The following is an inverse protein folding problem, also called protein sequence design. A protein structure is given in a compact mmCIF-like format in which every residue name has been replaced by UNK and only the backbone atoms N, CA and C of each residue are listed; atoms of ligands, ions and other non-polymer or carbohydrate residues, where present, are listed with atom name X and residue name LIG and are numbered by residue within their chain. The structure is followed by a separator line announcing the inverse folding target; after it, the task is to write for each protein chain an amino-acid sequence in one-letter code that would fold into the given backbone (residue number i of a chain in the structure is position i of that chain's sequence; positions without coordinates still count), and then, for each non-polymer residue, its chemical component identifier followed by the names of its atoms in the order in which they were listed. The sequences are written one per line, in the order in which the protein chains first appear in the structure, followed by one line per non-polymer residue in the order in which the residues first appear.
data_IF_080190031920
#
_entry.id   IF_080190031920
#
_cell.length_a   1.000
_cell.length_b   1.000
_cell.length_c   1.000
_cell.angle_alpha   90.00
_cell.angle_beta   90.00
_cell.angle_gamma   90.00
#
_symmetry.space_group_name_H-M   'P 1'
#
loop_
_entity.id
_entity.type
_entity.pdbx_description
1 polymer ?
#
# COMPACT_ATOMS: atom_id res chain seq x y z
N UNK A 1 0.57 -19.51 7.86
CA UNK A 1 1.29 -19.80 7.09
C UNK A 1 0.54 -19.55 5.50
N UNK A 2 0.54 -18.29 4.71
CA UNK A 2 0.20 -17.53 3.60
C UNK A 2 0.88 -17.58 2.12
N UNK A 3 0.77 -17.17 0.93
CA UNK A 3 1.48 -17.04 0.07
C UNK A 3 2.71 -15.97 0.53
N UNK A 4 3.91 -15.35 0.17
CA UNK A 4 4.86 -14.52 0.04
C UNK A 4 4.11 -13.41 -1.00
N UNK A 5 4.56 -12.48 -0.81
CA UNK A 5 4.17 -11.28 -2.04
C UNK A 5 4.37 -11.63 -3.80
N UNK A 6 5.70 -12.42 -3.43
CA UNK A 6 6.38 -12.66 -4.45
C UNK A 6 5.55 -13.72 -5.30
N UNK A 7 5.00 -15.06 -4.45
CA UNK A 7 3.82 -15.92 -4.54
C UNK A 7 3.21 -15.40 -5.39
N UNK A 8 2.14 -14.78 -5.05
CA UNK A 8 0.97 -13.89 -5.15
C UNK A 8 1.25 -12.91 -6.48
N UNK A 9 2.10 -12.36 -6.80
CA UNK A 9 2.27 -11.55 -7.48
C UNK A 9 2.86 -12.41 -9.42
N UNK A 10 3.01 -13.41 -8.86
CA UNK A 10 3.07 -14.30 -10.39
C UNK A 10 1.90 -14.74 -11.04
N UNK A 11 0.38 -14.71 -10.05
CA UNK A 11 -1.01 -14.50 -10.06
C UNK A 11 -0.82 -12.97 -11.30
N UNK A 12 -1.34 -13.89 -12.50
CA UNK A 12 -1.64 -12.25 -13.64
C UNK A 12 -2.50 -11.35 -13.07
N UNK A 13 -3.52 -11.92 -12.65
CA UNK A 13 -4.42 -10.92 -11.74
C UNK A 13 -3.79 -9.55 -11.12
N UNK A 14 -2.60 -9.77 -10.64
CA UNK A 14 -1.89 -8.54 -10.11
C UNK A 14 -1.46 -7.74 -11.40
N UNK A 15 -0.99 -7.85 -12.57
CA UNK A 15 -0.66 -6.91 -13.51
C UNK A 15 -1.66 -5.77 -13.50
N UNK A 16 -2.67 -5.72 -13.29
CA UNK A 16 -3.90 -4.18 -13.38
C UNK A 16 -4.16 -4.18 -12.11
N UNK A 17 -3.92 -4.41 -10.88
CA UNK A 17 -4.08 -4.15 -9.67
C UNK A 17 -3.07 -3.49 -9.41
N UNK A 18 -3.02 -2.32 -8.19
CA UNK A 18 -2.22 -1.47 -7.73
C UNK A 18 -2.80 -1.76 -6.50
N UNK A 19 -1.07 -2.09 -5.57
CA UNK A 19 -1.24 -2.70 -3.95
C UNK A 19 -0.61 -1.54 -3.57
N UNK A 20 -1.25 -0.71 -2.37
CA UNK A 20 -0.88 0.02 -1.15
C UNK A 20 -0.59 -0.72 -0.08
N UNK A 21 0.13 -0.36 0.85
CA UNK A 21 0.06 -0.75 2.32
C UNK A 21 -0.28 0.80 3.19
N UNK A 22 -0.64 0.24 4.38
CA UNK A 22 0.18 0.80 5.76
C UNK A 22 0.21 0.14 6.69
N UNK A 23 1.38 1.11 6.99
CA UNK A 23 2.53 -0.24 8.17
C UNK A 23 1.75 0.90 9.78
N UNK A 24 1.51 -0.10 10.48
CA UNK A 24 1.23 0.55 11.47
C UNK A 24 2.11 0.16 13.01
N UNK A 25 2.48 0.53 13.52
CA UNK A 25 3.49 0.15 14.87
C UNK A 25 4.43 1.19 15.35
N UNK A 26 5.09 0.65 16.13
CA UNK A 26 6.17 1.84 17.53
C UNK A 26 7.29 2.11 16.14
N UNK A 27 7.93 3.26 16.47
CA UNK A 27 9.13 3.67 16.23
C UNK A 27 10.25 2.69 15.41
N UNK A 28 10.72 1.09 16.57
CA UNK A 28 11.82 0.74 16.18
C UNK A 28 11.69 -0.79 15.04
N UNK A 29 10.37 -0.74 15.03
CA UNK A 29 9.81 -1.63 14.03
C UNK A 29 9.55 -1.20 12.58
N UNK A 30 9.17 0.19 12.67
CA UNK A 30 7.97 0.81 11.66
C UNK A 30 9.38 1.49 10.14
N UNK A 31 10.37 1.24 10.84
CA UNK A 31 11.65 1.53 9.59
C UNK A 31 11.71 0.04 8.33
N UNK A 32 12.20 -1.12 9.70
CA UNK A 32 12.31 -2.41 9.04
C UNK A 32 10.46 -2.67 8.05
N UNK A 33 9.31 -1.91 8.89
CA UNK A 33 8.24 -2.87 8.32
C UNK A 33 7.85 -1.90 7.22
N UNK A 34 8.61 -0.65 6.81
CA UNK A 34 8.06 0.61 5.81
C UNK A 34 9.18 0.04 4.67
N UNK A 35 10.41 -0.14 4.88
CA UNK A 35 11.14 -0.91 4.32
C UNK A 35 10.81 -2.28 3.34
N UNK A 36 10.53 -3.27 3.93
CA UNK A 36 9.80 -4.51 3.49
C UNK A 36 8.31 -4.17 2.37
N UNK A 37 7.28 -3.56 3.08
CA UNK A 37 6.58 -3.48 2.35
C UNK A 37 6.74 -2.55 1.04
N UNK A 38 7.55 -1.77 0.82
CA UNK A 38 8.44 -0.88 -0.28
C UNK A 38 8.80 -1.93 -1.14
N UNK A 39 9.74 -3.01 -0.65
CA UNK A 39 10.49 -3.49 -1.65
C UNK A 39 9.79 -5.02 -2.21
N UNK A 40 8.86 -5.38 -0.87
CA UNK A 40 8.40 -7.02 -1.16
C UNK A 40 6.94 -6.70 -1.62
N UNK A 41 6.16 -5.44 -1.27
CA UNK A 41 4.46 -5.54 -0.81
C UNK A 41 4.11 -4.79 -1.75
N UNK A 42 4.33 -3.40 -1.77
CA UNK A 42 3.50 -2.51 -3.16
C UNK A 42 3.86 -2.50 -4.53
N UNK A 43 3.09 -2.00 -5.19
CA UNK A 43 2.77 -2.63 -6.78
C UNK A 43 1.87 -1.77 -7.82
N UNK A 44 2.26 -1.94 -8.66
CA UNK A 44 1.23 -0.76 -9.32
C UNK A 44 1.99 0.60 -9.63
N UNK A 45 1.67 1.27 -10.77
CA UNK A 45 1.70 2.72 -11.00
C UNK A 45 1.20 3.62 -9.43
N UNK A 46 1.99 4.61 -9.11
CA UNK A 46 1.80 5.44 -8.01
C UNK A 46 1.55 4.69 -6.46
N UNK A 47 1.75 3.32 -6.60
CA UNK A 47 1.57 2.69 -5.24
C UNK A 47 2.89 2.88 -4.14
N UNK A 48 1.95 3.15 -3.01
CA UNK A 48 2.63 3.79 -2.05
C UNK A 48 2.18 3.21 -0.53
N UNK A 49 3.43 3.39 0.57
CA UNK A 49 3.18 2.82 1.99
C UNK A 49 3.24 4.16 2.56
N UNK A 50 1.80 4.07 3.60
CA UNK A 50 1.33 5.37 4.34
C UNK A 50 1.76 4.15 6.10
N UNK A 51 1.83 5.41 7.03
CA UNK A 51 2.59 5.06 8.11
C UNK A 51 1.95 5.45 9.02
N UNK A 52 1.75 4.86 10.22
CA UNK A 52 0.96 5.39 11.46
C UNK A 52 1.82 4.89 12.33
N UNK A 53 2.27 5.79 13.65
CA UNK A 53 3.17 5.72 14.51
C UNK A 53 2.86 4.87 15.87
N UNK A 54 1.44 5.20 15.61
CA UNK A 54 0.76 4.27 16.98
C UNK A 54 -0.87 4.26 16.25
N UNK A 55 -1.37 3.32 17.22
CA UNK A 55 -2.93 3.20 17.30
C UNK A 55 -3.76 4.63 16.94
N UNK A 56 -3.18 5.67 17.51
CA UNK A 56 -3.78 6.76 17.60
C UNK A 56 -3.72 7.83 16.39
N UNK A 57 -2.61 7.33 15.87
CA UNK A 57 -2.65 7.94 14.05
C UNK A 57 -2.95 7.47 13.25
N UNK A 58 -3.54 6.05 13.57
CA UNK A 58 -3.73 5.29 12.59
C UNK A 58 -5.15 5.51 11.64
N UNK A 59 -5.87 6.33 12.48
CA UNK A 59 -7.15 7.20 12.28
C UNK A 59 -6.95 8.32 11.09
N UNK A 60 -5.98 8.93 10.88
CA UNK A 60 -5.42 10.31 10.48
C UNK A 60 -4.49 9.74 9.20
N UNK A 61 -4.07 8.45 9.81
CA UNK A 61 -3.35 7.48 8.18
C UNK A 61 -4.06 7.10 7.32
N UNK A 62 -5.49 6.21 8.23
CA UNK A 62 -6.28 5.58 6.98
C UNK A 62 -6.91 6.57 6.19
N UNK A 63 -7.36 7.64 6.88
CA UNK A 63 -8.42 9.12 6.23
C UNK A 63 -7.23 9.58 4.88
N UNK A 64 -5.99 9.47 5.21
CA UNK A 64 -4.78 9.58 4.02
C UNK A 64 -4.69 8.97 3.14
N UNK A 65 -4.60 7.75 3.60
CA UNK A 65 -4.71 6.88 2.42
C UNK A 65 -5.93 6.45 1.26
N UNK A 66 -7.00 6.63 2.24
CA UNK A 66 -8.23 6.29 1.34
C UNK A 66 -8.55 7.61 0.55
N UNK A 67 -8.27 8.56 1.38
CA UNK A 67 -8.26 9.60 0.34
C UNK A 67 -7.40 10.23 -0.97
N UNK A 68 -6.40 9.42 -0.83
CA UNK A 68 -5.37 8.97 -2.13
C UNK A 68 -5.88 8.03 -3.09
N UNK A 69 -6.71 6.83 -2.25
CA UNK A 69 -7.14 5.35 -3.17
C UNK A 69 -8.32 6.08 -4.59
N UNK A 70 -9.15 7.04 -3.52
CA UNK A 70 -10.28 7.49 -4.53
C UNK A 70 -9.57 8.35 -5.27
N UNK A 71 -9.20 8.79 -4.83
CA UNK A 71 -8.33 10.03 -5.90
C UNK A 71 -7.73 9.91 -7.10
N UNK A 72 -6.83 8.31 -6.94
CA UNK A 72 -6.43 7.86 -7.93
C UNK A 72 -7.15 6.94 -8.96
N UNK A 73 -7.94 6.15 -8.51
CA UNK A 73 -9.39 5.76 -9.23
C UNK A 73 -10.02 6.69 -10.39
N UNK A 74 -9.97 7.93 -9.66
CA UNK A 74 -11.38 8.77 -10.41
C UNK A 74 -10.36 9.46 -11.41
N UNK A 75 -8.83 9.70 -11.23
CA UNK A 75 -7.84 9.87 -12.24
C UNK A 75 -7.59 8.82 -13.44
N UNK A 76 -8.07 7.74 -12.80
CA UNK A 76 -7.45 6.86 -13.80
C UNK A 76 -8.62 6.26 -14.79
N UNK A 77 -9.77 6.88 -14.39
CA UNK A 77 -10.91 7.32 -14.96
C UNK A 77 -11.34 7.91 -16.35
N UNK A 78 -10.35 9.50 -15.99
CA UNK A 78 -10.61 10.77 -17.04
C UNK A 78 -9.32 10.23 -17.82
N UNK A 79 -8.13 9.34 -18.00
CA UNK A 79 -7.20 8.82 -18.51
C UNK A 79 -7.11 7.70 -18.70
N UNK A 80 -8.40 6.88 -19.93
CA UNK A 80 -8.21 5.55 -20.27
C UNK A 80 -7.40 5.71 -21.12
N UNK A 81 -6.29 4.70 -21.28
CA UNK A 81 -5.46 3.64 -22.03
C UNK A 81 -6.34 3.11 -23.19
#
# INVERSE_FOLDING_TARGET
DGLTPEAAFRNPMFRTITVNALAVGGSEVLDALTSYLSEKVIRGAGAFVEVARNHDDFERAMKRKLIREVKSLALSELHPR
#
